data_IF_085274786138
#
_entry.id   IF_085274786138
#
_cell.length_a   1.000
_cell.length_b   1.000
_cell.length_c   1.000
_cell.angle_alpha   90.00
_cell.angle_beta   90.00
_cell.angle_gamma   90.00
#
_symmetry.space_group_name_H-M   'P 1'
#
loop_
_entity.id
_entity.type
_entity.pdbx_description
1 polymer ?
#
# COMPACT_ATOMS: atom_id res chain seq x y z
N UNK A 1 24.25 11.76 14.65
CA UNK A 1 25.36 12.02 14.84
C UNK A 1 25.04 14.03 15.54
N UNK A 2 23.89 14.78 14.95
CA UNK A 2 23.66 15.90 15.41
C UNK A 2 23.78 15.66 17.30
N UNK A 3 23.60 14.76 17.67
CA UNK A 3 23.86 14.45 19.33
C UNK A 3 25.26 14.45 19.59
N UNK A 4 25.74 13.53 18.93
CA UNK A 4 27.08 13.79 19.12
C UNK A 4 28.05 15.18 19.15
N UNK A 5 27.47 15.97 17.73
CA UNK A 5 28.05 17.10 17.35
C UNK A 5 28.09 18.33 18.47
N UNK A 6 26.66 17.94 19.04
CA UNK A 6 26.31 19.05 20.19
C UNK A 6 27.17 18.69 21.45
N UNK A 7 27.01 17.88 21.84
CA UNK A 7 27.74 17.23 22.99
C UNK A 7 29.28 17.90 22.77
N UNK A 8 30.04 17.25 21.64
CA UNK A 8 31.50 17.65 21.62
C UNK A 8 31.66 18.82 21.45
N UNK A 9 30.83 19.80 20.93
CA UNK A 9 30.77 21.27 21.26
C UNK A 9 30.33 21.72 22.26
N UNK A 10 29.53 21.00 23.26
CA UNK A 10 29.42 21.57 24.47
C UNK A 10 30.64 21.53 25.42
N UNK A 11 31.57 20.26 25.62
CA UNK A 11 32.73 19.25 25.93
C UNK A 11 33.76 20.51 25.48
N UNK A 12 33.92 20.79 24.67
CA UNK A 12 34.81 22.13 23.81
C UNK A 12 34.53 22.92 24.34
N UNK A 13 33.63 23.61 24.51
CA UNK A 13 33.48 25.18 24.87
C UNK A 13 33.73 24.98 26.68
N UNK A 14 33.27 24.11 27.21
CA UNK A 14 33.45 24.09 28.89
C UNK A 14 35.18 23.73 29.20
N UNK A 15 35.75 22.97 28.09
CA UNK A 15 37.79 22.80 28.05
C UNK A 15 38.17 24.23 27.82
N UNK A 16 37.39 25.18 27.35
CA UNK A 16 38.10 26.42 26.71
C UNK A 16 38.02 27.48 27.58
N UNK A 17 36.58 27.57 28.41
CA UNK A 17 36.18 28.23 29.52
C UNK A 17 37.59 27.92 30.77
N UNK A 18 37.60 26.82 30.97
CA UNK A 18 38.08 26.52 31.92
C UNK A 18 39.64 26.42 32.00
N UNK A 19 40.35 26.67 31.13
CA UNK A 19 41.77 26.64 30.43
C UNK A 19 42.19 28.28 30.77
N UNK A 20 41.51 29.50 30.70
CA UNK A 20 41.83 30.48 31.29
C UNK A 20 42.05 30.53 33.12
N UNK A 21 40.96 30.31 33.77
CA UNK A 21 42.07 30.02 34.98
C UNK A 21 42.83 29.20 35.56
N UNK A 22 42.76 28.03 34.95
CA UNK A 22 43.59 27.08 35.12
C UNK A 22 45.24 27.67 34.38
N UNK A 23 45.10 28.29 33.30
CA UNK A 23 46.33 29.47 33.38
C UNK A 23 47.08 30.19 34.35
N UNK A 24 45.66 31.16 34.74
CA UNK A 24 46.44 31.66 35.76
C UNK A 24 47.05 31.42 36.87
N UNK A 25 46.28 29.88 37.38
CA UNK A 25 46.74 28.94 38.58
C UNK A 25 48.27 29.08 38.20
N UNK A 26 48.48 28.19 36.63
CA UNK A 26 50.22 27.86 36.52
C UNK A 26 50.95 28.82 36.04
N UNK A 27 50.61 29.79 35.92
CA UNK A 27 51.59 30.95 35.88
C UNK A 27 51.83 31.37 34.69
N UNK A 28 50.48 30.68 33.54
CA UNK A 28 50.79 30.82 32.54
C UNK A 28 49.96 32.34 32.03
N UNK A 29 50.08 32.99 31.26
CA UNK A 29 49.12 34.49 30.43
C UNK A 29 48.65 33.52 29.09
N UNK A 30 47.72 33.27 29.52
CA UNK A 30 46.56 33.14 28.29
C UNK A 30 46.20 34.11 27.42
N UNK A 31 46.65 34.64 26.08
CA UNK A 31 46.04 35.89 25.37
C UNK A 31 44.67 35.48 25.01
N UNK A 32 43.37 36.33 25.03
CA UNK A 32 42.52 36.01 24.57
C UNK A 32 42.36 35.65 22.77
N UNK A 33 43.11 36.07 21.95
CA UNK A 33 42.98 35.85 21.22
C UNK A 33 43.38 34.21 21.07
N UNK A 34 44.17 33.88 21.60
CA UNK A 34 44.57 32.14 21.78
C UNK A 34 43.81 31.59 21.90
N UNK A 35 42.41 31.76 22.91
CA UNK A 35 41.87 31.02 23.47
C UNK A 35 40.17 31.10 22.25
N UNK A 36 40.33 32.27 21.37
CA UNK A 36 39.31 32.28 20.25
C UNK A 36 39.45 31.46 19.16
N UNK A 37 40.97 31.56 18.97
CA UNK A 37 41.48 30.62 17.75
C UNK A 37 41.01 28.99 18.57
N UNK A 38 41.15 28.85 19.35
CA UNK A 38 41.51 27.22 19.86
C UNK A 38 39.53 26.82 19.79
N UNK A 39 38.81 27.95 20.27
CA UNK A 39 37.17 27.78 20.40
C UNK A 39 36.96 27.51 18.42
N UNK A 40 37.29 28.75 17.45
CA UNK A 40 37.39 27.89 16.28
C UNK A 40 37.55 26.81 15.48
N UNK A 41 39.10 26.03 16.42
CA UNK A 41 39.59 24.95 15.60
C UNK A 41 38.75 23.73 16.18
N UNK A 42 38.26 23.96 17.84
CA UNK A 42 37.38 22.82 18.43
C UNK A 42 36.08 22.06 17.71
N UNK A 43 35.71 23.72 17.58
CA UNK A 43 33.92 23.64 17.27
C UNK A 43 34.23 22.58 16.02
N UNK A 44 33.52 21.30 15.29
CA UNK A 44 33.48 20.87 14.58
C UNK A 44 32.28 21.40 13.44
N UNK A 45 32.73 22.67 12.97
CA UNK A 45 31.42 23.15 12.25
C UNK A 45 31.71 22.99 10.80
N UNK A 46 32.79 22.46 10.62
CA UNK A 46 32.93 22.21 8.94
C UNK A 46 32.05 20.80 8.62
N UNK A 47 32.25 20.16 9.85
CA UNK A 47 31.29 18.61 9.72
C UNK A 47 29.75 18.92 9.86
N UNK A 48 29.16 20.18 10.56
CA UNK A 48 27.86 20.33 10.44
C UNK A 48 27.26 20.96 8.86
N UNK A 49 28.38 21.56 8.07
CA UNK A 49 28.40 22.09 6.55
C UNK A 49 28.43 21.00 5.72
N UNK A 50 29.27 19.99 6.40
CA UNK A 50 29.70 18.91 5.19
C UNK A 50 28.20 18.23 5.32
N UNK A 51 27.82 17.74 6.30
CA UNK A 51 26.47 16.94 6.18
C UNK A 51 25.27 17.58 5.77
N UNK A 52 25.21 18.99 5.98
CA UNK A 52 24.04 19.35 5.19
C UNK A 52 24.15 19.54 3.45
N UNK A 53 25.35 19.62 3.45
CA UNK A 53 26.04 19.25 1.70
C UNK A 53 25.53 18.36 1.14
N UNK A 54 26.29 16.87 2.59
CA UNK A 54 26.01 15.85 1.48
C UNK A 54 24.54 15.41 1.27
N UNK A 55 23.73 15.50 2.58
CA UNK A 55 22.57 15.39 2.55
C UNK A 55 21.46 15.80 0.99
N UNK A 56 22.08 17.35 0.73
CA UNK A 56 21.48 17.72 -0.75
C UNK A 56 22.10 17.29 -2.16
N UNK A 57 22.96 16.65 -1.79
CA UNK A 57 23.51 15.85 -2.97
C UNK A 57 22.82 14.48 -3.26
N UNK A 58 22.43 13.98 -1.65
CA UNK A 58 21.29 12.72 -1.44
C UNK A 58 20.59 12.95 -2.04
N UNK A 59 19.76 14.12 -1.71
CA UNK A 59 18.08 14.17 -2.50
C UNK A 59 18.22 14.69 -3.83
N UNK A 60 19.28 15.38 -4.39
CA UNK A 60 19.20 15.47 -5.90
C UNK A 60 19.48 14.30 -6.88
N UNK A 61 20.15 13.10 -5.89
CA UNK A 61 20.50 11.80 -6.73
C UNK A 61 19.20 11.24 -6.46
N UNK A 62 18.56 11.17 -5.11
CA UNK A 62 17.22 10.15 -5.65
C UNK A 62 16.22 10.73 -6.31
N UNK A 63 16.10 12.48 -6.62
CA UNK A 63 14.95 12.97 -7.47
C UNK A 63 15.47 12.29 -8.99
N UNK A 64 16.36 12.10 -9.35
CA UNK A 64 17.01 11.15 -10.66
C UNK A 64 16.23 9.98 -10.97
N UNK A 65 15.43 9.24 -9.98
CA UNK A 65 15.42 8.10 -10.12
C UNK A 65 13.60 8.78 -10.08
N UNK A 66 13.18 9.24 -9.69
CA UNK A 66 11.77 9.99 -9.65
C UNK A 66 11.42 9.59 -8.12
N UNK A 67 12.21 9.42 -7.19
CA UNK A 67 12.14 9.43 -5.93
C UNK A 67 12.36 11.13 -5.24
N UNK A 68 10.96 12.00 -4.87
CA UNK A 68 11.35 12.97 -4.34
C UNK A 68 11.71 13.00 -2.33
N UNK A 69 12.47 13.18 -1.79
CA UNK A 69 12.87 12.83 -0.42
C UNK A 69 12.87 14.68 0.31
N UNK A 70 12.33 14.38 0.95
CA UNK A 70 11.95 15.55 1.92
C UNK A 70 12.99 15.87 3.20
N UNK A 71 13.77 15.42 3.17
CA UNK A 71 14.80 15.36 3.82
C UNK A 71 16.33 14.33 3.58
N UNK A 72 17.51 14.79 3.84
CA UNK A 72 18.42 14.46 3.58
C UNK A 72 18.72 13.09 4.64
N UNK A 73 18.11 13.34 6.09
CA UNK A 73 18.05 12.42 6.47
C UNK A 73 17.76 11.11 6.48
N UNK A 74 16.16 11.17 5.72
CA UNK A 74 15.59 10.19 4.86
C UNK A 74 16.56 9.41 3.88
N UNK A 75 17.18 10.11 3.17
CA UNK A 75 18.06 9.52 2.18
C UNK A 75 19.31 8.79 3.05
N UNK A 76 19.92 9.15 3.84
CA UNK A 76 20.67 8.76 4.74
C UNK A 76 20.07 7.21 5.19
N UNK A 77 18.99 7.44 6.25
CA UNK A 77 18.29 5.85 6.26
C UNK A 77 17.92 4.96 5.28
N UNK A 78 17.34 5.40 4.23
CA UNK A 78 17.48 4.83 3.14
C UNK A 78 18.40 3.79 2.86
N UNK A 79 19.37 4.21 3.07
CA UNK A 79 20.65 3.69 2.46
C UNK A 79 21.12 2.34 3.77
N UNK A 80 20.58 2.57 4.55
CA UNK A 80 20.84 1.68 5.83
C UNK A 80 19.19 0.65 6.09
N UNK A 81 18.33 0.99 5.20
CA UNK A 81 17.16 -0.18 5.35
C UNK A 81 17.89 -1.88 5.79
N UNK A 82 16.74 -2.56 7.05
CA UNK A 82 17.28 -3.67 7.09
C UNK A 82 15.91 -4.23 6.68
N UNK A 83 14.91 -4.26 7.17
CA UNK A 83 13.26 -4.66 6.79
C UNK A 83 12.56 -3.37 6.12
N UNK A 84 11.75 -3.47 4.90
CA UNK A 84 10.72 -3.46 3.80
C UNK A 84 9.42 -3.97 3.93
N UNK A 85 8.62 -2.89 5.11
CA UNK A 85 7.42 -3.37 4.91
C UNK A 85 6.65 -2.99 3.81
N UNK A 86 5.48 -3.22 3.06
CA UNK A 86 5.02 -3.02 1.80
C UNK A 86 3.12 -3.53 2.25
N UNK A 87 2.71 -2.26 1.94
CA UNK A 87 0.92 -2.38 1.94
C UNK A 87 0.88 -3.16 0.31
N UNK A 88 -0.15 -4.47 0.26
CA UNK A 88 -0.39 -5.04 -0.67
C UNK A 88 -0.72 -4.14 -2.04
N UNK A 89 -1.69 -3.30 -1.69
CA UNK A 89 -2.95 -2.72 -2.47
C UNK A 89 -2.08 -1.60 -3.16
N UNK A 90 -2.04 -1.34 -4.54
CA UNK A 90 -1.32 0.08 -5.18
C UNK A 90 -0.13 0.12 -4.84
N UNK A 91 0.41 -0.90 -3.82
CA UNK A 91 2.04 -1.17 -4.03
C UNK A 91 2.52 -2.19 -4.41
N UNK A 92 2.23 -3.73 -4.19
CA UNK A 92 2.81 -4.87 -5.00
C UNK A 92 1.65 -5.65 -5.78
N UNK A 93 0.53 -4.65 -5.68
CA UNK A 93 -0.62 -4.77 -6.40
C UNK A 93 -0.92 -3.46 -7.25
N UNK A 94 -1.79 -3.74 -8.43
CA UNK A 94 -2.06 -2.53 -9.16
C UNK A 94 -3.44 -2.13 -8.19
N UNK A 95 -3.72 -2.83 -7.29
CA UNK A 95 -5.12 -1.88 -6.59
C UNK A 95 -6.37 -2.24 -7.26
N UNK A 96 -6.34 -2.83 -8.40
CA UNK A 96 -7.62 -3.14 -9.25
C UNK A 96 -7.91 -4.16 -9.49
N UNK A 97 -8.92 -4.63 -9.02
CA UNK A 97 -9.72 -5.74 -9.41
C UNK A 97 -10.55 -6.24 -10.37
N UNK A 98 -9.14 -6.49 -11.83
CA UNK A 98 -9.89 -7.31 -12.47
C UNK A 98 -10.47 -8.54 -12.88
N UNK A 99 -11.58 -8.06 -14.15
CA UNK A 99 -12.26 -9.43 -13.80
C UNK A 99 -11.18 -10.76 -14.78
N UNK A 100 -11.33 -11.32 -14.10
CA UNK A 100 -10.61 -12.70 -14.65
C UNK A 100 -11.35 -14.03 -14.81
N UNK A 101 -12.01 -14.42 -14.68
CA UNK A 101 -13.23 -15.14 -15.48
C UNK A 101 -14.52 -14.87 -14.58
N UNK A 102 -15.65 -16.16 -15.10
CA UNK A 102 -17.17 -16.09 -15.10
C UNK A 102 -17.71 -17.76 -14.40
N UNK A 103 -18.13 -17.23 -13.08
CA UNK A 103 -18.34 -19.22 -13.11
C UNK A 103 -19.94 -19.45 -12.52
N UNK A 104 -20.63 -20.40 -13.50
CA UNK A 104 -21.90 -20.32 -13.38
C UNK A 104 -22.11 -20.84 -12.30
N UNK A 105 -23.57 -21.10 -11.45
CA UNK A 105 -24.19 -21.70 -10.16
C UNK A 105 -25.07 -22.23 -10.35
N UNK A 106 -25.83 -23.53 -9.78
CA UNK A 106 -27.07 -23.98 -10.05
C UNK A 106 -27.39 -24.15 -11.36
N UNK A 107 -26.82 -24.57 -12.34
CA UNK A 107 -26.86 -25.03 -13.29
C UNK A 107 -27.15 -24.11 -14.64
N UNK A 108 -27.08 -22.74 -14.08
CA UNK A 108 -27.21 -21.61 -15.02
C UNK A 108 -25.95 -21.60 -16.11
N UNK A 109 -26.19 -21.31 -17.44
CA UNK A 109 -25.93 -20.93 -18.23
C UNK A 109 -24.30 -20.27 -18.32
N UNK A 110 -23.27 -20.25 -18.83
CA UNK A 110 -22.12 -19.33 -18.61
C UNK A 110 -22.44 -18.27 -19.40
N UNK A 111 -23.77 -18.12 -21.07
CA UNK A 111 -23.60 -16.85 -21.46
C UNK A 111 -24.83 -15.72 -20.54
N UNK A 112 -25.53 -16.84 -20.01
CA UNK A 112 -26.79 -15.64 -19.53
C UNK A 112 -25.42 -14.99 -18.40
N UNK A 113 -25.18 -15.70 -17.46
CA UNK A 113 -24.15 -14.94 -16.24
C UNK A 113 -23.23 -13.84 -17.16
N UNK A 114 -22.31 -14.09 -18.21
CA UNK A 114 -21.48 -13.01 -18.90
C UNK A 114 -22.60 -11.94 -19.32
N UNK A 115 -23.77 -11.99 -20.10
CA UNK A 115 -24.87 -11.15 -20.12
C UNK A 115 -25.14 -10.22 -19.07
N UNK A 116 -25.75 -10.84 -18.10
CA UNK A 116 -26.54 -10.45 -17.10
C UNK A 116 -24.98 -9.33 -16.47
N UNK A 117 -23.72 -10.18 -16.36
CA UNK A 117 -22.43 -9.20 -15.91
C UNK A 117 -22.16 -8.33 -16.68
N UNK A 118 -22.65 -8.07 -17.97
CA UNK A 118 -21.95 -7.13 -18.68
C UNK A 118 -23.74 -6.18 -18.46
N UNK A 119 -24.45 -6.56 -18.58
CA UNK A 119 -25.40 -5.47 -18.65
C UNK A 119 -25.51 -4.29 -17.54
N UNK A 120 -25.11 -4.94 -15.68
CA UNK A 120 -25.26 -4.71 -14.85
C UNK A 120 -23.35 -3.62 -14.74
N UNK A 121 -22.55 -3.65 -15.79
CA UNK A 121 -21.58 -3.11 -15.67
C UNK A 121 -21.00 -2.38 -16.91
N UNK A 122 -22.40 -1.83 -17.75
CA UNK A 122 -22.33 -0.55 -18.63
C UNK A 122 -22.26 0.44 -18.29
N UNK A 123 -22.77 0.84 -17.05
CA UNK A 123 -22.31 2.03 -16.55
C UNK A 123 -21.94 2.29 -15.21
N UNK A 124 -21.30 1.02 -15.28
CA UNK A 124 -19.85 0.74 -14.01
C UNK A 124 -18.68 1.55 -14.01
N UNK A 125 -18.41 2.64 -13.65
CA UNK A 125 -17.19 3.41 -13.98
C UNK A 125 -15.96 3.23 -13.18
N UNK A 126 -16.07 2.44 -12.53
CA UNK A 126 -15.53 1.60 -11.63
C UNK A 126 -14.10 0.73 -12.23
N UNK A 127 -12.85 0.69 -11.46
CA UNK A 127 -11.92 -0.66 -12.99
C UNK A 127 -12.54 -1.86 -12.48
N UNK A 128 -13.18 -2.14 -11.65
CA UNK A 128 -13.55 -3.68 -11.87
C UNK A 128 -14.93 -3.96 -12.35
N UNK A 129 -16.12 -2.19 -12.55
CA UNK A 129 -17.28 -2.33 -13.60
C UNK A 129 -16.66 -2.59 -15.27
N UNK A 130 -15.21 -1.76 -15.84
CA UNK A 130 -15.03 -1.86 -16.65
C UNK A 130 -14.15 -3.15 -17.04
N UNK A 131 -13.47 -3.32 -16.26
CA UNK A 131 -12.44 -4.78 -16.50
C UNK A 131 -14.04 -5.85 -16.83
N UNK A 132 -15.14 -5.74 -16.00
CA UNK A 132 -15.92 -6.94 -15.64
C UNK A 132 -16.63 -6.89 -17.80
N UNK A 133 -16.79 -5.60 -17.90
CA UNK A 133 -17.63 -5.44 -19.41
C UNK A 133 -16.57 -5.50 -20.72
N UNK A 134 -15.37 -5.17 -20.02
CA UNK A 134 -14.25 -5.72 -21.60
C UNK A 134 -14.39 -7.38 -21.38
N UNK A 135 -14.08 -8.17 -20.31
CA UNK A 135 -13.71 -9.56 -20.12
C UNK A 135 -14.90 -10.13 -20.97
N UNK A 136 -16.41 -9.58 -20.95
CA UNK A 136 -17.23 -10.29 -21.47
C UNK A 136 -17.13 -9.80 -22.86
N UNK A 137 -17.22 -8.59 -22.96
CA UNK A 137 -16.67 -8.50 -24.90
C UNK A 137 -15.96 -9.06 -25.61
N UNK A 138 -14.79 -9.70 -24.65
CA UNK A 138 -13.78 -10.41 -25.72
C UNK A 138 -14.11 -12.21 -25.35
N UNK A 139 -15.29 -12.66 -24.58
CA UNK A 139 -15.79 -13.93 -24.76
C UNK A 139 -16.89 -13.86 -25.21
N UNK A 140 -17.25 -12.54 -26.22
CA UNK A 140 -18.37 -12.37 -27.26
C UNK A 140 -19.71 -12.02 -27.06
N UNK A 141 -19.93 -11.33 -25.87
CA UNK A 141 -20.95 -10.62 -25.45
C UNK A 141 -21.08 -9.30 -26.29
N UNK A 142 -21.86 -8.83 -27.00
CA UNK A 142 -22.41 -7.81 -27.16
C UNK A 142 -23.48 -7.05 -26.89
N UNK A 143 -23.66 -7.40 -25.71
CA UNK A 143 -24.81 -6.58 -24.92
C UNK A 143 -24.70 -5.38 -24.63
N UNK A 144 -25.69 -4.70 -25.85
CA UNK A 144 -25.81 -2.92 -25.84
C UNK A 144 -27.21 -2.43 -24.65
N UNK A 145 -26.98 -1.02 -24.66
CA UNK A 145 -27.80 -0.84 -23.55
C UNK A 145 -29.28 -0.34 -24.02
N UNK A 146 -30.33 -1.07 -23.31
CA UNK A 146 -31.58 -1.32 -23.72
C UNK A 146 -32.26 0.47 -23.06
N UNK A 147 -33.12 1.04 -24.56
CA UNK A 147 -33.51 1.93 -23.97
C UNK A 147 -34.58 2.20 -23.22
N UNK A 148 -34.40 2.93 -21.79
CA UNK A 148 -35.58 2.70 -20.71
C UNK A 148 -34.93 2.08 -19.71
N UNK A 149 -33.47 1.41 -19.57
CA UNK A 149 -33.08 1.20 -18.32
C UNK A 149 -32.98 1.94 -17.96
N UNK A 150 -32.97 1.11 -15.94
CA UNK A 150 -32.97 2.16 -15.03
C UNK A 150 -31.69 1.71 -14.36
N UNK A 151 -30.52 2.23 -13.94
CA UNK A 151 -29.16 1.91 -13.65
C UNK A 151 -29.11 1.87 -12.09
N UNK A 152 -28.78 0.94 -11.11
CA UNK A 152 -29.09 1.62 -10.08
C UNK A 152 -27.42 1.28 -9.61
N UNK A 153 -26.66 2.33 -8.92
CA UNK A 153 -25.34 2.31 -8.21
C UNK A 153 -25.40 1.25 -7.57
N UNK A 154 -24.04 1.04 -7.30
CA UNK A 154 -23.10 1.02 -5.71
C UNK A 154 -23.51 1.58 -4.37
N UNK A 155 -24.22 0.87 -3.19
CA UNK A 155 -23.80 1.81 -2.48
C UNK A 155 -23.36 0.89 -1.20
N UNK A 156 -22.84 1.23 0.05
CA UNK A 156 -22.02 0.70 0.83
C UNK A 156 -23.22 0.16 1.79
N UNK A 157 -24.51 0.36 1.76
CA UNK A 157 -25.40 0.35 2.79
C UNK A 157 -25.95 -1.35 2.03
N UNK A 158 -26.25 -1.45 0.65
CA UNK A 158 -27.02 -2.05 -0.41
C UNK A 158 -25.85 -3.70 -0.75
N UNK A 159 -24.64 -2.51 -0.75
CA UNK A 159 -23.31 -3.80 -1.03
C UNK A 159 -23.89 -4.52 -2.23
N UNK A 160 -24.66 -3.71 -3.40
CA UNK A 160 -25.05 -4.60 -4.45
C UNK A 160 -25.39 -2.70 -5.81
N UNK A 161 -25.03 -3.17 -7.23
CA UNK A 161 -25.70 -2.53 -8.26
C UNK A 161 -26.37 -3.33 -9.10
N UNK A 162 -27.06 -2.76 -10.18
CA UNK A 162 -28.00 -3.48 -11.16
C UNK A 162 -28.08 -2.71 -12.33
N UNK A 163 -29.00 -3.17 -12.72
CA UNK A 163 -29.99 -2.32 -13.87
C UNK A 163 -31.35 -2.95 -14.01
N UNK A 164 -32.36 -2.18 -13.92
CA UNK A 164 -33.37 -2.75 -14.28
C UNK A 164 -34.27 -2.48 -15.59
N UNK A 165 -34.47 -3.35 -15.83
CA UNK A 165 -34.89 -3.64 -17.42
C UNK A 165 -35.99 -2.94 -17.95
N UNK A 166 -36.55 -2.42 -19.39
CA UNK A 166 -37.93 -2.19 -19.48
C UNK A 166 -39.19 -3.30 -19.18
N UNK A 167 -38.44 -4.46 -19.40
CA UNK A 167 -39.50 -5.45 -19.46
C UNK A 167 -39.79 -5.60 -17.84
N UNK A 168 -39.07 -5.37 -17.00
CA UNK A 168 -39.59 -5.73 -15.45
C UNK A 168 -38.15 -6.17 -15.01
N UNK A 169 -37.48 -7.02 -15.60
CA UNK A 169 -36.46 -7.74 -15.39
C UNK A 169 -35.26 -7.46 -14.63
N UNK A 170 -34.77 -7.64 -13.32
CA UNK A 170 -33.78 -6.69 -12.48
C UNK A 170 -32.59 -7.85 -12.36
N UNK A 171 -31.60 -7.30 -12.60
CA UNK A 171 -30.14 -7.61 -12.77
C UNK A 171 -29.58 -6.91 -11.73
N UNK A 172 -28.79 -7.38 -10.49
CA UNK A 172 -27.99 -6.90 -9.99
C UNK A 172 -26.99 -8.36 -9.71
N UNK A 173 -25.86 -7.19 -9.70
CA UNK A 173 -24.51 -7.99 -8.97
C UNK A 173 -23.62 -6.99 -7.54
N UNK A 174 -22.97 -7.96 -6.81
CA UNK A 174 -22.32 -7.48 -5.52
C UNK A 174 -22.08 -8.67 -4.58
N UNK A 175 -21.54 -8.44 -3.20
CA UNK A 175 -21.12 -9.24 -2.45
C UNK A 175 -22.02 -10.30 -2.36
N UNK A 176 -21.77 -11.51 -2.24
CA UNK A 176 -22.16 -12.87 -2.21
C UNK A 176 -23.24 -12.92 -1.22
N UNK A 177 -23.63 -12.59 0.35
CA UNK A 177 -24.39 -12.27 1.49
C UNK A 177 -25.48 -11.37 0.91
N UNK A 178 -25.20 -9.94 0.55
CA UNK A 178 -25.99 -9.15 -0.18
C UNK A 178 -27.06 -10.14 -0.99
N UNK A 179 -26.44 -10.38 -2.66
CA UNK A 179 -27.11 -10.70 -3.85
C UNK A 179 -28.19 -11.83 -2.98
N UNK A 180 -27.71 -12.65 -1.74
CA UNK A 180 -28.49 -14.05 -1.70
C UNK A 180 -29.79 -13.37 -0.15
N UNK A 181 -29.18 -12.17 0.58
CA UNK A 181 -30.71 -11.85 0.98
C UNK A 181 -31.58 -10.93 0.20
N UNK A 182 -31.35 -10.60 -1.07
CA UNK A 182 -31.93 -9.95 -2.17
C UNK A 182 -32.69 -11.33 -2.86
N UNK A 183 -31.98 -12.09 -2.83
CA UNK A 183 -33.13 -13.25 -3.68
C UNK A 183 -33.66 -14.12 -2.91
N UNK A 184 -33.38 -14.27 -1.80
CA UNK A 184 -34.46 -14.81 -0.59
C UNK A 184 -35.49 -13.81 -0.25
N UNK A 185 -35.28 -12.19 -0.30
CA UNK A 185 -36.83 -11.41 -0.28
C UNK A 185 -37.50 -11.79 -1.40
N UNK A 186 -36.97 -11.69 -2.68
CA UNK A 186 -38.25 -12.29 -3.51
C UNK A 186 -38.45 -13.37 -4.00
N UNK A 187 -38.20 -15.12 -2.70
CA UNK A 187 -38.91 -16.13 -3.15
C UNK A 187 -37.67 -16.72 -3.66
N UNK A 188 -36.64 -16.47 -4.45
CA UNK A 188 -35.80 -17.08 -4.40
C UNK A 188 -34.61 -18.32 -3.94
N UNK A 189 -34.38 -19.13 -4.59
CA UNK A 189 -33.51 -20.17 -4.26
C UNK A 189 -32.09 -20.30 -3.84
N UNK A 190 -31.09 -20.32 -3.07
CA UNK A 190 -29.47 -20.18 -2.96
C UNK A 190 -28.96 -21.39 -3.55
N UNK A 191 -28.47 -21.37 -4.52
CA UNK A 191 -27.95 -22.50 -5.19
C UNK A 191 -26.68 -23.38 -3.76
N UNK A 192 -26.77 -24.45 -3.92
CA UNK A 192 -25.89 -25.12 -2.92
C UNK A 192 -24.26 -25.09 -3.52
N UNK A 193 -23.98 -24.80 -4.49
CA UNK A 193 -22.35 -24.59 -5.39
C UNK A 193 -22.39 -23.41 -5.06
N UNK A 194 -22.94 -22.45 -4.23
CA UNK A 194 -22.55 -20.47 -4.52
C UNK A 194 -21.30 -20.83 -3.39
N UNK A 195 -21.50 -21.28 -2.60
CA UNK A 195 -21.02 -21.20 -1.26
C UNK A 195 -19.08 -21.50 -1.58
N UNK A 196 -19.01 -22.77 -2.16
CA UNK A 196 -17.95 -23.18 -2.82
C UNK A 196 -17.33 -22.91 -3.66
N UNK A 197 -18.04 -22.21 -4.63
CA UNK A 197 -17.90 -21.12 -6.16
C UNK A 197 -17.05 -19.75 -4.85
N UNK A 198 -17.44 -19.62 -4.22
CA UNK A 198 -17.39 -18.16 -3.46
C UNK A 198 -15.94 -18.20 -2.54
N UNK A 199 -15.95 -19.02 -1.79
CA UNK A 199 -15.00 -19.88 -1.50
C UNK A 199 -13.94 -20.12 -1.66
N UNK A 200 -13.95 -20.69 -2.95
CA UNK A 200 -13.00 -20.67 -4.19
C UNK A 200 -12.16 -20.02 -4.39
N UNK A 201 -12.70 -19.04 -4.93
CA UNK A 201 -12.60 -17.62 -5.54
C UNK A 201 -11.53 -16.42 -4.13
N UNK A 202 -12.20 -17.21 -3.81
CA UNK A 202 -11.39 -16.34 -2.34
C UNK A 202 -10.17 -17.18 -1.75
N UNK A 203 -10.16 -18.46 -2.17
CA UNK A 203 -9.20 -19.09 -1.34
C UNK A 203 -7.81 -18.74 -2.87
N UNK A 204 -8.35 -18.59 -4.35
CA UNK A 204 -7.19 -17.76 -4.90
C UNK A 204 -6.82 -16.53 -5.14
N UNK A 205 -7.09 -16.04 -3.63
CA UNK A 205 -6.67 -14.50 -3.41
C UNK A 205 -8.02 -13.48 -4.56
N UNK A 206 -9.31 -14.18 -4.76
CA UNK A 206 -9.75 -12.89 -5.56
C UNK A 206 -11.01 -12.76 -4.47
N UNK A 207 -11.44 -11.64 -5.51
CA UNK A 207 -13.03 -10.84 -5.07
C UNK A 207 -13.89 -11.60 -5.42
N UNK A 208 -14.79 -12.47 -4.81
CA UNK A 208 -16.27 -12.98 -5.78
C UNK A 208 -17.19 -11.78 -5.73
N UNK A 209 -17.76 -11.71 -6.47
CA UNK A 209 -18.75 -10.85 -7.12
C UNK A 209 -19.96 -11.68 -7.77
N UNK A 210 -20.81 -11.85 -6.55
CA UNK A 210 -22.28 -12.86 -7.34
C UNK A 210 -23.51 -11.79 -7.98
N UNK A 211 -23.75 -12.90 -9.22
CA UNK A 211 -24.55 -12.21 -10.12
C UNK A 211 -25.97 -12.51 -10.27
N UNK A 212 -27.39 -12.12 -9.98
CA UNK A 212 -28.16 -12.40 -10.25
C UNK A 212 -29.31 -11.88 -11.00
N UNK A 213 -30.26 -12.26 -11.86
CA UNK A 213 -31.64 -11.86 -12.73
C UNK A 213 -32.97 -12.39 -11.66
N UNK A 214 -33.47 -11.13 -11.36
CA UNK A 214 -34.37 -11.85 -10.50
C UNK A 214 -34.06 -12.05 -9.11
N UNK A 215 -35.06 -13.54 -9.06
CA UNK A 215 -35.42 -14.51 -8.07
C UNK A 215 -33.99 -15.60 -8.09
N UNK A 216 -33.08 -15.39 -9.22
CA UNK A 216 -32.22 -16.42 -9.69
C UNK A 216 -30.75 -15.93 -9.51
N UNK A 217 -29.98 -16.92 -8.63
CA UNK A 217 -28.56 -16.63 -8.95
C UNK A 217 -28.06 -17.43 -10.01
N UNK A 218 -27.36 -16.80 -11.01
CA UNK A 218 -26.51 -16.70 -12.21
C UNK A 218 -24.88 -17.34 -11.88
N UNK A 219 -24.25 -16.95 -10.63
CA UNK A 219 -22.79 -17.30 -10.71
C UNK A 219 -22.53 -16.33 -9.96
N UNK A 220 -20.56 -16.28 -10.02
CA UNK A 220 -19.82 -15.61 -9.52
C UNK A 220 -18.94 -14.61 -10.47
N UNK A 221 -18.31 -13.80 -10.57
CA UNK A 221 -17.67 -13.31 -11.77
C UNK A 221 -16.19 -13.10 -10.11
N UNK A 222 -15.19 -13.44 -10.79
CA UNK A 222 -13.80 -14.00 -10.56
C UNK A 222 -12.83 -12.20 -10.98
N UNK A 223 -12.69 -11.62 -9.45
CA UNK A 223 -12.14 -10.43 -9.75
C UNK A 223 -10.63 -10.68 -9.18
N UNK A 224 -9.77 -10.74 -9.87
CA UNK A 224 -8.44 -10.86 -9.31
C UNK A 224 -7.80 -9.49 -9.18
N UNK A 225 -7.13 -8.87 -8.02
CA UNK A 225 -6.11 -8.05 -7.76
C UNK A 225 -4.76 -8.81 -8.72
N UNK A 226 -3.99 -8.06 -9.06
CA UNK A 226 -2.98 -8.59 -10.30
C UNK A 226 -1.83 -7.83 -9.19
N UNK A 227 -0.73 -8.61 -8.91
CA UNK A 227 0.37 -8.59 -8.89
C UNK A 227 1.49 -7.43 -9.95
N UNK A 228 2.07 -6.44 -10.02
CA UNK A 228 2.98 -5.73 -10.60
C UNK A 228 3.81 -6.48 -11.44
N UNK A 229 3.78 -6.02 -12.57
CA UNK A 229 5.54 -7.11 -13.74
C UNK A 229 6.49 -6.80 -12.71
N UNK A 230 7.11 -7.86 -13.00
CA UNK A 230 8.59 -7.53 -12.24
C UNK A 230 9.18 -7.36 -10.60
N UNK A 231 7.82 -7.67 -9.82
CA UNK A 231 8.04 -7.44 -8.59
C UNK A 231 9.16 -8.58 -8.07
N UNK A 232 9.09 -9.76 -8.54
CA UNK A 232 9.88 -11.05 -8.25
C UNK A 232 11.53 -10.80 -8.02
N UNK A 233 11.66 -9.93 -9.26
CA UNK A 233 13.14 -9.86 -9.25
C UNK A 233 13.52 -8.30 -8.34
N UNK A 234 12.32 -7.72 -8.23
CA UNK A 234 12.68 -6.47 -7.53
C UNK A 234 13.11 -6.90 -6.07
N UNK A 235 12.28 -7.95 -5.36
CA UNK A 235 12.42 -8.92 -3.95
C UNK A 235 13.75 -9.14 -4.03
N UNK A 236 14.05 -10.03 -5.14
CA UNK A 236 15.00 -11.15 -5.36
C UNK A 236 16.30 -10.06 -4.82
N UNK A 237 16.31 -8.64 -5.74
CA UNK A 237 17.71 -7.86 -5.49
C UNK A 237 17.41 -7.00 -4.19
N UNK A 238 16.36 -6.91 -3.40
CA UNK A 238 16.29 -6.68 -2.40
C UNK A 238 16.91 -7.17 -1.27
N UNK A 239 16.65 -8.76 -1.39
CA UNK A 239 17.47 -9.57 -0.94
C UNK A 239 18.68 -9.74 -1.40
N UNK A 240 19.01 -9.42 -2.15
CA UNK A 240 20.39 -9.74 -2.16
C UNK A 240 21.49 -8.84 -1.57
N UNK A 241 21.09 -7.73 -1.23
CA UNK A 241 21.63 -6.42 -0.71
C UNK A 241 20.84 -6.95 0.79
N UNK A 242 20.44 -7.61 1.19
CA UNK A 242 20.29 -8.16 2.45
C UNK A 242 18.64 -7.47 3.27
N UNK A 243 17.94 -6.50 2.24
CA UNK A 243 16.92 -6.25 2.64
C UNK A 243 15.37 -7.23 2.94
N UNK A 244 14.99 -7.50 4.28
CA UNK A 244 13.89 -8.21 4.29
C UNK A 244 12.68 -7.58 4.08
N UNK A 245 11.74 -8.59 3.37
CA UNK A 245 10.81 -7.68 2.79
C UNK A 245 9.27 -8.41 3.28
N UNK A 246 8.88 -7.63 3.99
CA UNK A 246 7.44 -8.13 4.82
C UNK A 246 6.24 -7.32 4.22
N UNK A 247 4.92 -8.17 3.29
CA UNK A 247 4.25 -7.82 3.29
C UNK A 247 2.94 -8.07 4.30
N UNK A 248 2.24 -7.01 4.50
CA UNK A 248 0.80 -6.44 5.21
C UNK A 248 -0.61 -6.29 3.92
N UNK A 249 -1.58 -7.04 4.72
CA UNK A 249 -2.71 -6.79 3.76
C UNK A 249 -3.56 -7.39 5.11
N UNK A 250 -4.81 -6.25 4.64
CA UNK A 250 -6.22 -6.71 5.69
C UNK A 250 -6.76 -8.20 4.79
N UNK A 251 -6.55 -8.16 4.16
CA UNK A 251 -6.83 -10.09 3.60
C UNK A 251 -6.76 -11.54 4.51
N UNK A 252 -7.71 -11.88 3.85
CA UNK A 252 -7.56 -13.54 5.12
C UNK A 252 -6.25 -13.92 4.50
N UNK A 253 -5.42 -14.90 5.64
CA UNK A 253 -4.39 -16.05 5.59
C UNK A 253 -3.91 -16.49 3.89
N UNK A 254 -5.20 -17.03 3.42
CA UNK A 254 -4.88 -17.71 2.22
C UNK A 254 -4.61 -17.02 1.30
N UNK A 255 -5.64 -15.96 1.07
CA UNK A 255 -5.38 -15.01 0.14
C UNK A 255 -3.71 -14.29 0.22
N UNK A 256 -3.27 -13.82 1.42
CA UNK A 256 -2.01 -13.72 1.70
C UNK A 256 -1.03 -14.50 1.32
N UNK A 257 -0.90 -15.14 1.64
CA UNK A 257 0.34 -16.53 1.00
C UNK A 257 0.26 -16.42 -0.29
N UNK A 258 -0.69 -16.96 -0.87
CA UNK A 258 -1.00 -16.98 -2.38
C UNK A 258 -0.56 -15.24 -3.20
N UNK A 259 -0.97 -13.83 -2.62
CA UNK A 259 -0.07 -13.19 -2.89
C UNK A 259 1.68 -12.88 -2.97
N UNK A 260 1.72 -12.87 -1.71
CA UNK A 260 2.65 -13.26 -1.02
C UNK A 260 3.92 -14.21 -2.15
N UNK A 261 3.27 -15.36 -2.17
CA UNK A 261 4.33 -16.32 -2.97
C UNK A 261 4.95 -15.70 -4.72
N UNK A 262 3.51 -15.49 -4.82
CA UNK A 262 3.47 -14.71 -6.32
C UNK A 262 4.02 -13.36 -6.63
N UNK A 263 4.44 -13.12 -5.63
CA UNK A 263 5.00 -11.63 -5.57
C UNK A 263 6.73 -11.94 -5.21
N UNK A 264 6.61 -12.86 -4.65
CA UNK A 264 8.11 -13.12 -3.89
C UNK A 264 8.92 -12.57 -2.97
N UNK A 265 7.64 -11.77 -1.85
CA UNK A 265 8.13 -11.74 -0.43
C UNK A 265 8.64 -12.66 0.92
N UNK A 266 9.43 -12.18 1.11
CA UNK A 266 10.17 -13.14 2.23
C UNK A 266 9.33 -13.48 3.31
N UNK A 267 8.45 -12.64 3.66
CA UNK A 267 7.21 -12.98 4.56
C UNK A 267 5.73 -12.08 4.68
N UNK A 268 4.66 -12.19 4.90
CA UNK A 268 3.36 -11.55 5.21
C UNK A 268 2.92 -11.70 5.98
N UNK A 269 2.13 -10.61 7.02
CA UNK A 269 0.80 -10.47 7.53
C UNK A 269 -0.50 -10.32 7.17
N UNK A 270 -1.48 -10.94 7.48
CA UNK A 270 -2.62 -11.12 6.74
C UNK A 270 -3.40 -10.01 7.88
N UNK A 271 -5.20 -10.23 7.97
CA UNK A 271 -5.64 -10.00 8.33
C UNK A 271 -5.31 -8.36 9.34
N UNK A 272 -4.32 -7.59 8.46
CA UNK A 272 -4.01 -6.40 9.51
C UNK A 272 -4.64 -5.21 9.72
N UNK A 273 -4.80 -4.87 10.82
CA UNK A 273 -5.50 -3.54 10.47
C UNK A 273 -4.28 -2.30 10.72
N UNK A 274 -4.76 -1.27 10.29
CA UNK A 274 -4.15 0.35 10.57
C UNK A 274 -3.04 0.03 11.89
N UNK A 275 -3.69 -0.41 12.74
CA UNK A 275 -2.56 0.00 14.07
C UNK A 275 -1.72 -1.32 14.51
N UNK A 276 -2.16 -2.07 13.94
CA UNK A 276 -1.13 -3.66 13.40
C UNK A 276 0.36 -3.20 12.33
N UNK A 277 0.25 -2.59 11.20
CA UNK A 277 1.17 -2.01 10.82
C UNK A 277 1.86 -1.26 11.81
N UNK A 278 1.62 -0.74 12.42
CA UNK A 278 2.51 0.29 13.80
C UNK A 278 3.52 -0.78 14.37
N UNK A 279 2.67 -1.50 14.98
CA UNK A 279 3.46 -2.86 16.17
C UNK A 279 4.13 -3.54 15.48
N UNK A 280 4.40 -3.85 14.20
CA UNK A 280 5.17 -4.60 13.23
C UNK A 280 6.39 -3.46 13.21
N UNK A 281 6.27 -2.52 12.59
CA UNK A 281 7.35 -1.19 12.78
C UNK A 281 7.90 -1.27 13.90
N UNK A 282 7.21 -0.85 15.33
CA UNK A 282 8.22 -0.94 16.10
C UNK A 282 8.48 -2.08 16.90
N UNK A 283 8.06 -2.79 16.53
CA UNK A 283 8.79 -4.27 16.76
C UNK A 283 10.36 -4.81 16.14
N UNK A 284 10.14 -4.61 14.98
CA UNK A 284 11.39 -4.36 14.09
C UNK A 284 12.62 -3.20 14.28
N UNK A 285 12.07 -1.82 14.78
CA UNK A 285 12.82 -0.87 15.24
C UNK A 285 13.19 -1.62 16.92
N UNK A 286 12.50 -1.83 17.52
CA UNK A 286 12.99 -2.33 18.92
C UNK A 286 14.20 -3.00 18.72
N UNK A 287 14.19 -4.14 17.76
CA UNK A 287 15.10 -4.95 17.76
C UNK A 287 16.79 -4.35 17.06
N UNK A 288 16.54 -3.07 16.64
CA UNK A 288 17.64 -2.11 16.58
C UNK A 288 17.78 -1.88 14.91
N UNK A 289 16.36 -2.60 13.55
CA UNK A 289 16.72 -2.69 12.56
C UNK A 289 16.38 -1.17 12.05
N UNK A 290 16.78 -0.78 10.89
CA UNK A 290 15.83 0.57 10.27
C UNK A 290 14.72 -0.01 9.11
N UNK A 291 14.16 0.58 9.47
CA UNK A 291 12.45 -0.16 9.04
C UNK A 291 12.34 0.71 7.78
N UNK A 292 11.84 0.66 6.77
CA UNK A 292 10.98 1.31 5.91
C UNK A 292 9.64 0.61 5.22
N UNK A 293 9.14 1.57 5.32
CA UNK A 293 7.35 1.15 4.68
C UNK A 293 7.02 2.01 3.83
N UNK A 294 6.06 1.02 2.69
CA UNK A 294 5.47 1.90 1.66
C UNK A 294 4.17 1.47 1.64
N UNK A 295 3.59 2.12 1.26
CA UNK A 295 2.09 2.48 0.99
C UNK A 295 1.30 3.38 0.09
N UNK A 296 0.03 3.18 0.21
CA UNK A 296 -0.47 4.59 -0.79
C UNK A 296 -2.11 4.94 -0.41
N UNK A 297 -2.46 4.19 0.75
CA UNK A 297 -3.79 4.66 1.10
C UNK A 297 -3.66 5.70 2.47
N UNK A 298 -5.04 6.12 3.05
CA UNK A 298 -4.81 6.94 3.73
C UNK A 298 -4.65 6.28 5.20
N UNK A 299 -4.64 4.76 4.85
CA UNK A 299 -4.71 3.92 6.28
C UNK A 299 -3.30 3.49 6.90
N UNK A 300 -2.41 3.73 5.55
CA UNK A 300 -1.03 3.47 5.68
C UNK A 300 -0.72 4.70 6.66
N UNK A 301 -0.63 5.88 6.58
CA UNK A 301 -0.57 7.06 7.03
C UNK A 301 0.72 7.66 8.45
N UNK A 302 -0.29 6.72 9.33
CA UNK A 302 0.50 6.66 10.51
C UNK A 302 1.77 5.85 10.47
N UNK A 303 1.69 4.43 10.24
CA UNK A 303 2.68 3.40 9.38
C UNK A 303 3.50 3.90 8.63
N UNK A 304 3.44 4.69 8.03
CA UNK A 304 5.00 5.73 7.01
C UNK A 304 5.15 6.78 8.15
N UNK A 305 4.51 7.41 8.93
CA UNK A 305 5.22 8.33 9.58
C UNK A 305 6.23 7.60 10.85
N UNK A 306 5.51 6.63 11.29
CA UNK A 306 6.46 5.82 12.45
C UNK A 306 7.53 5.06 11.64
N UNK A 307 7.63 4.64 10.57
CA UNK A 307 9.08 4.22 9.82
C UNK A 307 9.98 4.69 9.81
N UNK A 308 11.63 4.49 10.02
CA UNK A 308 12.74 5.33 9.87
C UNK A 308 12.00 6.17 8.17
N UNK A 309 12.13 5.50 7.08
CA UNK A 309 11.64 5.88 6.05
C UNK A 309 10.44 5.18 5.23
N UNK A 310 9.35 6.22 5.08
CA UNK A 310 8.16 6.19 4.79
C UNK A 310 8.37 6.63 3.30
N UNK A 311 7.75 6.00 2.50
CA UNK A 311 7.48 5.95 1.08
C UNK A 311 6.84 5.74 0.58
N UNK A 312 5.54 6.77 0.27
CA UNK A 312 4.32 7.09 -0.40
C UNK A 312 4.39 7.00 -2.14
N UNK A 313 3.20 5.78 -2.33
CA UNK A 313 3.01 5.62 -4.03
C UNK A 313 2.71 6.95 -4.39
N UNK A 314 3.27 7.56 -5.66
CA UNK A 314 2.69 8.61 -6.49
C UNK A 314 0.88 8.75 -6.66
N UNK A 315 0.90 7.50 -6.97
CA UNK A 315 -0.94 7.13 -6.63
C UNK A 315 -1.70 7.24 -5.65
N UNK A 316 -1.28 7.55 -4.10
CA UNK A 316 -0.99 7.38 -3.45
C UNK A 316 -1.83 8.19 -3.02
N UNK A 317 -2.77 8.45 -1.61
CA UNK A 317 -3.68 9.70 -1.26
C UNK A 317 -3.03 10.91 -0.78
N UNK A 318 -3.03 11.82 -0.74
CA UNK A 318 -2.48 13.29 0.16
C UNK A 318 -1.83 13.34 1.14
N UNK A 319 -2.89 12.66 2.15
CA UNK A 319 -2.33 12.31 3.82
C UNK A 319 -1.68 11.20 3.88
N UNK A 320 -1.05 10.17 2.79
CA UNK A 320 -0.19 9.04 2.77
C UNK A 320 1.50 9.85 2.14
N UNK A 321 1.35 10.88 1.26
CA UNK A 321 2.19 11.69 1.16
C UNK A 321 2.62 12.41 1.74
N UNK A 322 1.73 13.54 2.56
CA UNK A 322 2.00 14.09 3.92
C UNK A 322 3.19 13.35 4.92
N UNK A 323 2.64 12.31 5.43
CA UNK A 323 2.81 11.20 6.40
C UNK A 323 4.21 10.81 6.22
N UNK A 324 4.55 10.60 4.31
CA UNK A 324 5.99 9.96 4.12
C UNK A 324 7.25 11.14 4.07
N UNK A 325 8.42 10.74 4.60
CA UNK A 325 9.74 11.40 3.78
C UNK A 325 10.06 10.82 2.84
N UNK A 326 9.87 10.33 2.25
CA UNK A 326 9.86 10.51 0.43
C UNK A 326 8.41 9.96 -0.22
N UNK A 327 8.09 10.64 -1.57
CA UNK A 327 7.56 10.01 -2.71
C UNK A 327 8.13 9.60 -3.64
N UNK A 328 7.71 8.20 -4.28
CA UNK A 328 8.00 8.22 -6.06
C UNK A 328 7.04 8.17 -6.86
#
# INVERSE_FOLDING_TARGET
>A
LNTLLVSLTIIFLIVIVTLYPIGIYSGVQLQTSTLIALAVCLIPTTIGGLLSAIGIAGMDRVTRFNVIAMSGKAVEACGDVDTMILDKTGTITYGNRLAADFFPVGGANRSDLIRCAALTSLHDETPEGKSTLELARRLGDNSEETAGSEFIEFTAQTRMSGVDLPDGTKVRKGAADAIEQYVKALGGIIPEDLHEQVNKISSLGGTPLTVCEDDRILGVIYLKDTVKPGMVERFERLRAIGIKTIMCTGDNPLTAATIAKEAGVDGFIAECKPEDKIDVIKKEQSEGKIVAMTGDGTNDAPALAQANVGLAMNSGTTAAKEAANMVD
#
